data_IF_655202893242
#
_entry.id   IF_655202893242
#
_cell.length_a   1.000
_cell.length_b   1.000
_cell.length_c   1.000
_cell.angle_alpha   90.00
_cell.angle_beta   90.00
_cell.angle_gamma   90.00
#
_symmetry.space_group_name_H-M   'P 1'
#
loop_
_entity.id
_entity.type
_entity.pdbx_description
1 polymer ?
#
# COMPACT_ATOMS: atom_id res chain seq x y z
N UNK A 1 -20.21 8.16 -14.20
CA UNK A 1 -19.96 7.09 -13.63
C UNK A 1 -20.91 6.25 -13.20
N UNK A 2 -21.37 4.56 -13.86
CA UNK A 2 -22.28 3.68 -13.50
C UNK A 2 -22.85 4.01 -12.08
N UNK A 3 -24.04 4.21 -11.89
CA UNK A 3 -24.81 4.19 -10.07
C UNK A 3 -24.04 2.53 -9.39
N UNK A 4 -23.93 1.62 -10.63
CA UNK A 4 -23.34 0.02 -9.55
C UNK A 4 -21.92 0.19 -9.41
N UNK A 5 -21.02 1.09 -9.93
CA UNK A 5 -19.76 0.77 -9.73
C UNK A 5 -19.69 2.46 -8.91
N UNK A 6 -20.38 2.95 -8.48
CA UNK A 6 -20.25 3.51 -7.25
C UNK A 6 -20.72 2.91 -5.72
N UNK A 7 -21.90 2.13 -5.76
CA UNK A 7 -22.40 1.33 -4.78
C UNK A 7 -21.59 -0.02 -4.54
N UNK A 8 -20.90 -0.48 -5.79
CA UNK A 8 -19.64 -1.68 -5.47
C UNK A 8 -18.24 -1.01 -4.97
N UNK A 9 -17.93 0.42 -5.11
CA UNK A 9 -16.83 1.17 -4.43
C UNK A 9 -17.10 1.66 -3.27
N UNK A 10 -18.56 1.89 -3.05
CA UNK A 10 -19.01 2.18 -1.48
C UNK A 10 -19.12 0.61 -1.03
N UNK A 11 -19.38 -0.14 -1.52
CA UNK A 11 -19.13 -1.75 -0.74
C UNK A 11 -18.47 -2.49 -0.25
N UNK A 12 -17.22 -2.20 -1.62
CA UNK A 12 -16.05 -2.95 -1.14
C UNK A 12 -14.81 -1.99 -0.94
N UNK A 13 -14.90 -0.68 -0.53
CA UNK A 13 -14.00 0.41 0.10
C UNK A 13 -15.18 1.11 1.30
N UNK A 14 -15.97 1.20 1.57
CA UNK A 14 -16.51 1.63 2.77
C UNK A 14 -17.53 0.52 3.78
N UNK A 15 -17.85 -0.54 3.20
CA UNK A 15 -18.68 -1.88 4.16
C UNK A 15 -18.08 -2.55 4.77
N UNK A 16 -16.99 -3.24 4.08
CA UNK A 16 -16.09 -4.66 4.03
C UNK A 16 -14.67 -3.68 4.32
N UNK A 17 -14.44 -2.80 4.00
CA UNK A 17 -13.02 -1.71 3.94
C UNK A 17 -12.69 -0.55 4.45
N UNK A 18 -13.64 0.20 4.54
CA UNK A 18 -13.86 1.59 5.09
C UNK A 18 -13.99 1.97 6.66
N UNK A 19 -13.97 0.48 7.50
CA UNK A 19 -13.84 0.75 8.95
C UNK A 19 -12.18 -0.26 8.88
N UNK A 20 -11.69 -0.79 7.64
CA UNK A 20 -10.69 -1.72 7.95
C UNK A 20 -9.56 -0.80 7.32
N UNK A 21 -9.92 -0.39 5.97
CA UNK A 21 -8.69 0.54 4.93
C UNK A 21 -8.26 1.70 5.75
N UNK A 22 -8.97 2.69 6.89
CA UNK A 22 -8.66 4.13 7.07
C UNK A 22 -7.73 3.35 8.11
N UNK A 23 -8.53 2.60 9.00
CA UNK A 23 -8.24 1.66 10.37
C UNK A 23 -6.89 1.51 10.25
N UNK A 24 -6.56 0.97 8.94
CA UNK A 24 -5.39 -0.20 9.08
C UNK A 24 -4.20 0.64 8.21
N UNK A 25 -4.46 1.63 6.74
CA UNK A 25 -4.01 1.94 5.53
C UNK A 25 -3.36 3.11 5.67
N UNK A 26 -4.72 3.88 6.14
CA UNK A 26 -4.42 5.44 6.12
C UNK A 26 -3.88 5.56 7.44
N UNK A 27 -2.84 6.68 7.09
CA UNK A 27 -2.22 7.60 8.75
C UNK A 27 -3.24 8.18 9.12
N UNK A 28 -2.45 8.41 10.60
CA UNK A 28 -3.25 9.38 11.41
C UNK A 28 -2.70 10.71 11.39
N UNK A 29 -3.04 11.87 10.78
CA UNK A 29 -2.91 12.95 10.40
C UNK A 29 -2.95 13.89 12.68
N UNK A 30 -2.48 13.63 12.92
CA UNK A 30 -2.40 14.10 14.19
C UNK A 30 -2.95 16.06 14.61
N UNK A 31 -2.41 16.87 13.03
CA UNK A 31 -2.59 18.36 13.51
C UNK A 31 -4.23 18.35 12.82
N UNK A 32 -5.01 17.32 12.39
CA UNK A 32 -6.12 17.58 12.15
C UNK A 32 -7.40 16.57 12.94
N UNK A 33 -6.71 15.81 14.09
CA UNK A 33 -6.83 14.81 14.68
C UNK A 33 -8.21 13.41 13.75
N UNK A 34 -7.46 13.57 12.81
CA UNK A 34 -8.22 12.16 11.71
C UNK A 34 -7.25 11.52 11.23
N UNK A 35 -8.01 10.64 10.60
CA UNK A 35 -7.12 9.98 9.43
C UNK A 35 -7.26 10.44 8.11
N UNK A 36 -6.38 10.07 7.19
CA UNK A 36 -5.92 10.06 5.94
C UNK A 36 -7.20 9.53 4.85
N UNK A 37 -8.00 10.59 4.15
CA UNK A 37 -8.70 10.25 3.56
C UNK A 37 -8.45 9.42 2.21
N UNK A 38 -9.57 8.80 1.69
CA UNK A 38 -8.90 7.69 -0.13
C UNK A 38 -7.91 8.90 -0.95
N UNK A 39 -8.43 9.96 -1.19
CA UNK A 39 -7.50 10.67 -1.94
C UNK A 39 -6.06 11.14 -1.42
N UNK A 40 -5.93 11.36 -0.03
CA UNK A 40 -4.85 11.72 0.44
C UNK A 40 -3.97 10.09 0.72
N UNK A 41 -4.55 9.01 1.06
CA UNK A 41 -3.82 7.76 0.72
C UNK A 41 -3.16 7.22 -0.67
N UNK A 42 -4.35 7.58 -1.10
CA UNK A 42 -3.62 7.14 -2.98
C UNK A 42 -2.63 8.08 -3.20
N UNK A 43 -2.89 9.47 -2.76
CA UNK A 43 -1.81 10.54 -3.52
C UNK A 43 -0.12 10.07 -2.57
N UNK A 44 -0.32 10.07 -1.51
CA UNK A 44 0.72 9.29 -1.19
C UNK A 44 1.78 8.13 -1.35
N UNK A 45 0.70 7.38 -1.64
CA UNK A 45 1.53 6.06 -2.35
C UNK A 45 1.59 6.88 -3.92
N UNK A 46 0.90 7.34 -4.79
CA UNK A 46 1.37 7.70 -6.06
C UNK A 46 2.87 8.42 -5.80
N UNK A 47 2.72 9.30 -5.23
CA UNK A 47 4.22 10.54 -4.80
C UNK A 47 4.87 9.57 -4.54
N UNK A 48 5.10 8.54 -3.91
CA UNK A 48 6.65 7.73 -3.64
C UNK A 48 6.93 7.28 -4.77
N UNK A 49 6.16 6.69 -5.74
CA UNK A 49 6.77 6.42 -7.08
C UNK A 49 6.70 7.53 -7.85
N UNK A 50 6.39 8.47 -7.80
CA UNK A 50 7.11 9.42 -8.92
C UNK A 50 8.24 10.35 -8.09
N UNK A 51 8.11 9.74 -6.91
CA UNK A 51 9.77 10.41 -6.74
C UNK A 51 11.18 9.44 -6.37
N UNK A 52 10.46 7.99 -6.79
CA UNK A 52 11.30 7.56 -7.30
C UNK A 52 11.79 7.33 -8.72
N UNK A 53 10.62 7.24 -9.51
CA UNK A 53 11.31 7.15 -11.12
C UNK A 53 10.34 8.29 -11.49
N UNK A 54 11.06 9.58 -11.63
CA UNK A 54 10.72 10.52 -12.15
C UNK A 54 10.16 10.74 -13.19
N UNK A 55 11.25 10.08 -14.41
CA UNK A 55 11.06 9.88 -15.89
C UNK A 55 9.68 8.88 -16.37
N UNK A 56 9.28 8.12 -15.09
CA UNK A 56 7.60 7.32 -15.81
C UNK A 56 6.28 8.46 -15.05
N UNK A 57 6.95 9.40 -14.40
CA UNK A 57 5.53 10.18 -13.48
C UNK A 57 4.49 10.65 -14.87
N UNK A 58 4.27 10.35 -15.67
CA UNK A 58 3.22 10.84 -16.73
C UNK A 58 2.70 9.35 -16.60
N UNK A 59 3.15 8.03 -16.42
CA UNK A 59 2.40 6.80 -16.47
C UNK A 59 1.74 6.63 -15.42
N UNK A 60 3.07 6.71 -14.26
CA UNK A 60 2.34 6.71 -12.74
C UNK A 60 1.05 7.88 -12.54
N UNK A 61 0.97 8.71 -13.24
CA UNK A 61 -0.31 9.83 -12.56
C UNK A 61 -1.40 9.13 -13.36
N UNK A 62 -1.26 8.26 -14.95
CA UNK A 62 -2.47 7.83 -15.48
C UNK A 62 -2.87 6.98 -14.69
N UNK A 63 -1.80 5.59 -14.56
CA UNK A 63 -2.36 4.73 -14.15
C UNK A 63 -3.12 4.86 -12.56
N UNK A 64 -2.60 5.54 -11.58
CA UNK A 64 -3.15 6.12 -10.36
C UNK A 64 -4.88 6.74 -10.61
N UNK A 65 -4.71 7.28 -12.33
CA UNK A 65 -6.68 7.63 -11.98
C UNK A 65 -7.56 6.57 -12.11
N UNK A 66 -7.09 5.16 -12.35
CA UNK A 66 -7.81 3.88 -11.90
C UNK A 66 -7.98 3.36 -10.30
N UNK A 67 -7.14 4.19 -9.78
CA UNK A 67 -6.55 3.91 -8.16
C UNK A 67 -7.33 4.69 -7.41
N UNK A 68 -7.85 6.38 -8.02
CA UNK A 68 -8.61 7.34 -7.22
C UNK A 68 -10.19 6.84 -8.17
N UNK A 69 -10.47 6.46 -9.11
CA UNK A 69 -11.47 5.72 -9.74
C UNK A 69 -12.18 4.75 -9.17
N UNK A 70 -11.55 4.00 -8.17
CA UNK A 70 -11.33 2.43 -7.45
C UNK A 70 -11.98 1.28 -8.38
N UNK A 71 -11.20 1.83 -9.46
CA UNK A 71 -11.22 0.59 -10.48
C UNK A 71 -10.00 -0.55 -10.23
N UNK A 72 -9.11 0.01 -9.82
CA UNK A 72 -8.29 -1.16 -9.55
C UNK A 72 -7.36 -0.86 -7.97
N UNK A 73 -6.78 -1.71 -7.04
CA UNK A 73 -6.38 -1.45 -6.13
C UNK A 73 -4.67 -1.60 -5.94
N UNK A 74 -3.92 -0.96 -5.99
CA UNK A 74 -2.89 -1.44 -5.20
C UNK A 74 -2.20 -2.02 -4.08
N UNK A 75 -1.52 -2.82 -4.27
CA UNK A 75 -0.89 -3.65 -3.13
C UNK A 75 -1.26 -3.05 -1.38
N UNK A 76 -1.79 -3.79 -1.01
CA UNK A 76 -2.10 -2.91 0.54
C UNK A 76 -0.72 -2.57 1.26
N UNK A 77 0.19 -3.65 0.98
CA UNK A 77 1.33 -3.27 1.84
C UNK A 77 1.98 -1.52 1.28
N UNK A 78 1.63 -1.40 -0.12
CA UNK A 78 2.30 -0.47 -0.46
C UNK A 78 1.40 0.87 0.17
N UNK A 79 -0.01 0.59 0.15
CA UNK A 79 -0.94 1.68 0.77
C UNK A 79 -0.50 2.09 2.10
N UNK A 80 -0.07 0.45 3.12
CA UNK A 80 -0.15 1.25 4.30
C UNK A 80 1.30 1.65 4.51
N UNK A 81 2.30 1.32 3.91
CA UNK A 81 3.88 1.68 4.41
C UNK A 81 4.55 2.64 3.33
N UNK A 82 3.23 2.74 2.11
CA UNK A 82 3.74 4.14 1.32
C UNK A 82 4.35 5.20 1.97
N UNK A 83 5.39 5.70 0.89
CA UNK A 83 6.23 6.58 1.73
C UNK A 83 7.33 6.31 2.51
N UNK A 84 7.53 7.25 3.25
CA UNK A 84 8.99 7.10 4.09
C UNK A 84 9.28 5.79 4.17
N UNK A 85 8.52 4.69 5.03
CA UNK A 85 8.69 3.55 5.43
C UNK A 85 9.11 2.56 4.43
N UNK A 86 8.29 2.67 3.47
CA UNK A 86 9.53 1.61 2.37
C UNK A 86 10.46 2.38 1.40
N UNK A 87 10.31 3.67 1.76
CA UNK A 87 12.28 4.65 1.24
C UNK A 87 13.12 4.09 2.07
N UNK A 88 13.07 3.99 3.71
CA UNK A 88 14.07 3.36 4.42
C UNK A 88 14.00 1.45 4.08
N UNK A 89 12.78 1.30 4.40
CA UNK A 89 12.97 -0.11 4.48
C UNK A 89 12.26 -0.84 3.27
N UNK A 90 13.01 -1.24 2.06
CA UNK A 90 11.51 -1.26 1.17
C UNK A 90 11.08 -3.11 0.95
N UNK A 91 11.82 -3.93 1.94
CA UNK A 91 11.67 -5.08 2.60
C UNK A 91 9.91 -5.35 3.33
N UNK A 92 9.71 -4.07 3.60
CA UNK A 92 8.20 -3.87 4.08
C UNK A 92 6.84 -3.78 3.41
N UNK A 93 7.39 -4.27 1.66
CA UNK A 93 6.03 -4.57 0.95
C UNK A 93 5.91 -5.66 0.29
N UNK A 94 6.77 -6.74 0.79
CA UNK A 94 6.00 -7.98 0.99
C UNK A 94 5.44 -8.32 1.91
N UNK A 95 4.47 -9.59 1.82
CA UNK A 95 3.73 -10.28 3.02
C UNK A 95 4.19 -11.71 3.22
N UNK A 96 4.96 -12.12 2.12
CA UNK A 96 5.40 -13.60 2.31
C UNK A 96 6.37 -13.63 1.02
N UNK A 97 7.54 -14.92 2.06
CA UNK A 97 8.40 -15.07 0.82
C UNK A 97 8.52 -16.47 0.93
N UNK A 98 9.11 -17.02 0.16
CA UNK A 98 9.85 -18.74 -0.01
C UNK A 98 10.98 -18.61 0.46
N UNK A 99 11.66 -19.51 0.89
CA UNK A 99 13.12 -19.78 1.20
C UNK A 99 13.53 -21.38 1.31
N UNK A 100 14.68 -21.68 0.67
CA UNK A 100 14.90 -23.06 0.62
C UNK A 100 15.92 -23.29 2.13
N UNK A 101 15.80 -23.95 2.54
CA UNK A 101 16.21 -24.84 3.81
C UNK A 101 17.15 -26.00 3.27
N UNK A 102 18.37 -25.16 2.65
CA UNK A 102 19.62 -25.60 1.96
C UNK A 102 20.70 -26.24 2.53
N UNK A 103 20.73 -25.03 3.10
CA UNK A 103 22.04 -24.64 4.27
C UNK A 103 22.11 -24.00 5.38
N UNK A 104 22.95 -23.66 6.15
CA UNK A 104 22.71 -23.33 7.71
C UNK A 104 22.35 -21.88 7.82
N UNK A 105 22.95 -21.07 6.62
CA UNK A 105 22.06 -19.24 6.68
C UNK A 105 20.95 -19.02 6.85
N UNK A 106 20.08 -20.07 5.86
CA UNK A 106 18.64 -20.02 5.86
C UNK A 106 18.16 -19.53 6.79
N UNK A 107 18.24 -20.34 8.16
CA UNK A 107 17.73 -19.67 9.47
C UNK A 107 17.95 -18.27 10.06
N UNK A 108 18.94 -17.72 9.14
CA UNK A 108 19.29 -16.49 9.98
C UNK A 108 19.05 -15.14 8.69
N UNK A 109 18.77 -15.75 7.56
CA UNK A 109 17.86 -14.79 6.20
C UNK A 109 16.26 -15.60 6.44
N UNK A 110 15.93 -16.28 7.01
CA UNK A 110 14.28 -16.32 7.63
C UNK A 110 13.84 -15.72 8.71
N UNK A 111 15.05 -15.41 9.56
CA UNK A 111 14.96 -14.39 10.62
C UNK A 111 14.60 -12.92 10.25
N UNK A 112 15.64 -12.92 9.53
CA UNK A 112 15.77 -10.49 8.71
C UNK A 112 13.99 -11.01 8.15
N UNK A 113 13.65 -11.82 7.28
CA UNK A 113 12.89 -12.10 6.51
C UNK A 113 11.14 -11.75 7.50
N UNK A 114 11.27 -12.16 8.71
CA UNK A 114 10.22 -12.50 9.71
C UNK A 114 10.21 -11.19 10.76
N UNK A 115 11.67 -10.44 11.27
CA UNK A 115 11.99 -9.29 11.63
C UNK A 115 11.33 -7.95 11.18
N UNK A 116 11.61 -8.22 9.54
CA UNK A 116 11.05 -7.41 8.41
C UNK A 116 9.53 -7.30 8.42
N UNK A 117 8.77 -8.35 8.81
CA UNK A 117 7.22 -8.15 8.89
C UNK A 117 7.03 -9.15 8.01
N UNK A 118 7.94 -10.18 6.37
CA UNK A 118 7.86 -10.74 5.68
C UNK A 118 7.44 -12.24 6.12
N UNK A 119 6.57 -12.93 6.11
CA UNK A 119 6.01 -14.47 6.71
C UNK A 119 7.04 -15.34 5.39
N UNK A 120 7.62 -16.24 5.95
CA UNK A 120 8.04 -17.41 5.21
C UNK A 120 7.84 -18.76 5.52
#
# INVERSE_FOLDING_TARGET
>A
MNVSNKILSDITVHMKYAKYLPMKYARYLPEQNRRENWDELVTRNMDMHIKKYPELAHDIVDAYQYVQDKKVLPSMRSLQFGGKPIEISPNRVYNCAYLPIDHTDAFSETMFLLLGGTGV
#
